data_IF_751910264908
#
_entry.id   IF_751910264908
#
_cell.length_a   1.000
_cell.length_b   1.000
_cell.length_c   1.000
_cell.angle_alpha   90.00
_cell.angle_beta   90.00
_cell.angle_gamma   90.00
#
_symmetry.space_group_name_H-M   'P 1'
#
loop_
_entity.id
_entity.type
_entity.pdbx_description
1 polymer ?
#
# COMPACT_ATOMS: atom_id res chain seq x y z
N UNK A 1 4.02 -4.00 -3.41
CA UNK A 1 5.15 -2.93 -3.64
C UNK A 1 5.16 -3.42 -5.35
N UNK A 2 5.15 -2.03 -6.44
CA UNK A 2 5.53 -2.64 -7.67
C UNK A 2 7.09 -2.66 -7.92
N UNK A 3 8.25 -2.81 -7.36
CA UNK A 3 9.01 -3.80 -7.21
C UNK A 3 10.36 -2.78 -7.28
N UNK A 4 11.47 -2.92 -7.05
CA UNK A 4 13.04 -3.02 -6.99
C UNK A 4 13.66 -1.30 -8.13
N UNK A 5 12.67 -1.92 -9.41
CA UNK A 5 13.12 -1.27 -10.66
C UNK A 5 12.27 -0.50 -11.09
N UNK A 6 11.13 -0.29 -10.17
CA UNK A 6 10.88 1.26 -10.10
C UNK A 6 11.55 2.49 -9.46
N UNK A 7 12.08 1.61 -8.37
CA UNK A 7 13.18 2.85 -7.72
C UNK A 7 14.31 3.25 -8.14
N UNK A 8 14.98 2.02 -8.61
CA UNK A 8 15.63 2.31 -9.39
C UNK A 8 16.16 3.02 -10.76
N UNK A 9 14.92 2.79 -11.33
CA UNK A 9 14.93 4.21 -12.96
C UNK A 9 14.70 5.02 -12.28
N UNK A 10 13.84 5.84 -11.14
CA UNK A 10 13.42 7.00 -10.73
C UNK A 10 14.66 7.29 -10.30
N UNK A 11 15.00 6.67 -9.15
CA UNK A 11 17.19 7.19 -9.12
C UNK A 11 17.90 7.70 -10.47
N UNK A 12 17.68 6.63 -10.94
CA UNK A 12 18.53 6.73 -12.58
C UNK A 12 18.22 8.05 -13.24
N UNK A 13 16.95 8.48 -13.15
CA UNK A 13 16.77 9.56 -14.20
C UNK A 13 16.68 11.12 -13.17
N UNK A 14 16.40 10.73 -12.13
CA UNK A 14 17.01 11.73 -11.21
C UNK A 14 18.48 12.35 -10.98
N UNK A 15 19.34 11.18 -10.64
CA UNK A 15 20.44 11.20 -11.03
C UNK A 15 21.42 11.54 -12.48
N UNK A 16 20.44 11.64 -13.55
CA UNK A 16 20.64 12.21 -14.89
C UNK A 16 20.22 13.83 -15.15
N UNK A 17 19.97 14.19 -13.72
CA UNK A 17 19.06 15.79 -14.22
C UNK A 17 18.07 15.61 -15.19
N UNK A 18 17.17 14.34 -15.32
CA UNK A 18 16.06 14.11 -16.21
C UNK A 18 14.79 14.87 -14.76
N UNK A 19 14.69 15.77 -14.24
CA UNK A 19 14.07 15.75 -13.08
C UNK A 19 12.65 16.21 -13.88
N UNK A 20 12.30 16.57 -14.76
CA UNK A 20 10.44 16.39 -15.33
C UNK A 20 10.47 14.54 -15.62
N UNK A 21 11.65 14.19 -15.95
CA UNK A 21 10.85 12.57 -16.23
C UNK A 21 11.29 11.85 -14.99
N UNK A 22 11.74 12.15 -13.68
CA UNK A 22 11.56 11.96 -12.61
C UNK A 22 10.53 12.13 -11.88
N UNK A 23 10.07 13.59 -11.92
CA UNK A 23 8.22 13.76 -11.30
C UNK A 23 7.38 12.75 -12.16
N UNK A 24 7.49 12.93 -13.49
CA UNK A 24 6.46 11.90 -14.08
C UNK A 24 6.45 10.45 -13.30
N UNK A 25 7.52 9.76 -13.71
CA UNK A 25 7.34 8.48 -13.27
C UNK A 25 7.59 7.68 -12.23
N UNK A 26 8.27 8.78 -11.15
CA UNK A 26 8.13 8.93 -9.63
C UNK A 26 6.21 8.61 -9.39
N UNK A 27 5.90 9.64 -9.47
CA UNK A 27 4.21 9.95 -9.55
C UNK A 27 3.85 8.41 -10.12
N UNK A 28 3.59 8.40 -11.39
CA UNK A 28 3.08 7.36 -11.87
C UNK A 28 3.39 5.74 -10.67
N UNK A 29 4.47 5.60 -10.46
CA UNK A 29 5.17 4.36 -9.64
C UNK A 29 4.02 4.39 -8.00
N UNK A 30 4.59 5.32 -7.51
CA UNK A 30 3.70 5.80 -6.54
C UNK A 30 1.81 5.88 -6.64
N UNK A 31 1.19 6.14 -7.09
CA UNK A 31 -0.24 5.75 -7.80
C UNK A 31 -0.30 4.66 -8.70
N UNK A 32 0.87 3.55 -8.78
CA UNK A 32 0.69 2.46 -9.26
C UNK A 32 0.81 1.06 -7.87
N UNK A 33 0.96 1.49 -7.05
CA UNK A 33 1.31 1.15 -5.52
C UNK A 33 0.22 1.08 -4.70
N UNK A 34 0.09 2.55 -4.62
CA UNK A 34 -1.39 3.06 -4.47
C UNK A 34 -2.71 1.89 -4.57
N UNK A 35 -2.50 1.97 -6.43
CA UNK A 35 -3.81 1.50 -7.09
C UNK A 35 -3.78 -0.15 -6.94
N UNK A 36 -2.48 -0.96 -7.05
CA UNK A 36 -2.09 -2.11 -6.78
C UNK A 36 -2.79 -2.67 -5.26
N UNK A 37 -2.61 -2.28 -3.75
CA UNK A 37 -2.90 -1.98 -2.74
C UNK A 37 -4.68 -2.46 -2.61
N UNK A 38 -5.23 -1.18 -3.31
CA UNK A 38 -6.96 -1.26 -3.54
C UNK A 38 -6.98 -2.03 -4.35
N UNK A 39 -6.86 -2.54 -5.27
CA UNK A 39 -7.28 -4.17 -5.89
C UNK A 39 -6.81 -5.12 -5.48
N UNK A 40 -5.63 -5.05 -4.41
CA UNK A 40 -5.76 -5.81 -3.86
C UNK A 40 -6.59 -6.43 -2.87
N UNK A 41 -6.41 -5.51 -1.75
CA UNK A 41 -7.96 -5.07 -0.74
C UNK A 41 -9.53 -5.72 -1.55
N UNK A 42 -9.89 -5.27 -2.64
CA UNK A 42 -11.06 -5.10 -3.21
C UNK A 42 -11.29 -6.88 -4.23
N UNK A 43 -10.21 -7.38 -4.36
CA UNK A 43 -10.16 -9.04 -4.05
C UNK A 43 -10.45 -9.74 -3.24
N UNK A 44 -9.73 -9.47 -2.16
CA UNK A 44 -9.95 -10.01 -0.70
C UNK A 44 -11.15 -9.96 -0.19
N UNK A 45 -12.12 -8.82 -0.23
CA UNK A 45 -13.35 -8.86 0.23
C UNK A 45 -13.79 -9.85 -0.87
N UNK A 46 -14.02 -9.76 -2.52
CA UNK A 46 -14.62 -10.63 -2.91
C UNK A 46 -14.37 -12.12 -2.33
N UNK A 47 -13.38 -12.53 -2.66
CA UNK A 47 -12.80 -14.19 -1.88
C UNK A 47 -13.48 -13.88 -0.79
N UNK A 48 -13.96 -13.25 0.52
CA UNK A 48 -14.14 -13.54 1.64
C UNK A 48 -15.89 -13.48 1.51
N UNK A 49 -16.58 -13.25 0.02
CA UNK A 49 -17.97 -13.46 -0.35
C UNK A 49 -18.79 -12.28 -0.16
N UNK A 50 -18.13 -10.78 -0.06
CA UNK A 50 -18.76 -9.39 -0.46
C UNK A 50 -18.60 -9.14 -1.44
N UNK A 51 -18.73 -9.81 -2.85
CA UNK A 51 -18.51 -9.27 -3.98
C UNK A 51 -19.87 -8.26 -4.60
N UNK A 52 -21.10 -8.96 -4.28
CA UNK A 52 -22.26 -8.52 -4.29
C UNK A 52 -22.12 -7.02 -3.54
N UNK A 53 -21.45 -6.63 -2.98
CA UNK A 53 -21.23 -5.49 -1.86
C UNK A 53 -20.23 -4.39 -2.56
N UNK A 54 -19.81 -4.63 -3.17
CA UNK A 54 -18.29 -3.99 -4.05
C UNK A 54 -19.26 -2.72 -4.53
N UNK A 55 -18.48 -1.47 -4.49
CA UNK A 55 -18.72 -0.50 -5.58
C UNK A 55 -18.21 -0.57 -6.74
N UNK A 56 -18.91 -0.60 -7.67
CA UNK A 56 -19.42 0.04 -9.15
C UNK A 56 -18.71 1.09 -9.63
N UNK A 57 -17.54 1.99 -8.97
CA UNK A 57 -17.50 3.31 -9.03
C UNK A 57 -16.26 3.64 -8.61
N UNK A 58 -15.54 4.28 -8.76
CA UNK A 58 -14.29 4.36 -8.43
C UNK A 58 -14.21 5.76 -6.96
N UNK A 59 -15.10 5.94 -7.20
CA UNK A 59 -15.89 7.75 -6.37
C UNK A 59 -15.18 6.70 -4.97
N UNK A 60 -16.65 5.41 -5.18
CA UNK A 60 -17.18 5.10 -3.88
C UNK A 60 -16.07 4.38 -3.14
N UNK A 61 -15.19 3.34 -3.82
CA UNK A 61 -14.00 2.70 -3.20
C UNK A 61 -12.80 4.00 -2.87
N UNK A 62 -12.62 5.19 -3.68
CA UNK A 62 -12.15 5.79 -2.55
C UNK A 62 -12.29 6.78 -2.09
N UNK A 63 -14.12 6.84 -1.10
CA UNK A 63 -14.70 6.64 -0.42
C UNK A 63 -14.83 6.59 1.15
N UNK A 64 -14.31 4.77 0.66
CA UNK A 64 -14.08 3.88 1.03
C UNK A 64 -15.20 3.22 1.93
N UNK A 65 -16.76 3.05 0.76
CA UNK A 65 -17.72 2.39 1.10
C UNK A 65 -17.74 1.32 0.62
N UNK A 66 -17.05 0.81 0.89
CA UNK A 66 -16.88 -0.88 1.06
C UNK A 66 -17.19 -1.51 2.52
N UNK A 67 -17.42 -3.11 2.48
CA UNK A 67 -17.38 -3.59 3.98
C UNK A 67 -15.80 -3.50 4.54
N UNK A 68 -15.95 -3.55 5.37
CA UNK A 68 -14.53 -3.88 6.30
C UNK A 68 -13.48 -2.87 6.20
N UNK A 69 -11.85 -2.81 6.24
CA UNK A 69 -10.86 -1.84 6.09
C UNK A 69 -9.59 -2.44 6.09
N UNK A 70 -8.65 -1.48 5.73
CA UNK A 70 -7.60 -1.57 5.97
C UNK A 70 -6.38 -0.52 6.12
N UNK A 71 -5.76 -1.42 7.31
CA UNK A 71 -5.17 -0.35 8.56
C UNK A 71 -3.65 -0.24 8.00
N UNK A 72 -2.76 1.23 7.73
CA UNK A 72 -1.47 1.12 7.74
C UNK A 72 -0.32 1.52 8.80
N UNK A 73 0.75 1.07 9.08
CA UNK A 73 1.35 1.71 10.19
C UNK A 73 1.72 2.92 9.65
N UNK A 74 2.11 3.53 10.77
CA UNK A 74 1.93 5.24 11.01
C UNK A 74 0.73 6.13 10.89
N UNK A 75 -0.34 5.08 11.04
CA UNK A 75 -1.76 5.77 10.76
C UNK A 75 -2.21 5.90 12.37
N UNK A 76 -3.23 7.00 12.60
CA UNK A 76 -3.94 6.96 13.99
C UNK A 76 -4.19 5.26 14.69
N UNK A 77 -4.49 4.46 13.66
CA UNK A 77 -4.91 3.30 14.43
C UNK A 77 -3.78 2.33 14.39
N UNK A 78 -2.72 2.05 13.94
CA UNK A 78 -1.47 1.36 13.86
C UNK A 78 -0.11 2.57 14.04
N UNK A 79 -0.23 3.33 15.32
CA UNK A 79 0.72 4.53 15.15
C UNK A 79 1.97 4.42 15.49
N UNK A 80 2.56 2.70 15.75
CA UNK A 80 4.24 2.47 16.02
C UNK A 80 4.58 1.50 14.65
N UNK A 81 5.18 2.69 14.19
CA UNK A 81 6.03 1.86 12.83
C UNK A 81 6.61 0.34 12.88
N UNK A 82 7.32 0.34 14.05
CA UNK A 82 8.53 -0.84 14.44
C UNK A 82 7.05 -1.79 14.37
N UNK A 83 6.07 -2.29 14.73
CA UNK A 83 5.25 -3.27 14.65
C UNK A 83 5.04 -4.15 13.71
N UNK A 84 5.47 -3.16 12.26
CA UNK A 84 5.29 -3.71 10.80
C UNK A 84 6.55 -4.63 10.89
N UNK A 85 7.12 -5.01 11.39
CA UNK A 85 8.53 -5.85 11.81
C UNK A 85 8.06 -7.03 11.52
N UNK A 86 7.38 -7.04 12.47
CA UNK A 86 6.69 -8.23 12.61
C UNK A 86 5.10 -9.01 11.45
N UNK A 87 4.77 -8.07 10.80
CA UNK A 87 3.64 -8.11 9.72
C UNK A 87 4.77 -8.37 8.72
N UNK A 88 5.84 -8.25 8.08
CA UNK A 88 6.42 -8.54 7.40
C UNK A 88 6.99 -9.77 7.74
N UNK A 89 7.77 -9.95 8.73
CA UNK A 89 7.74 -11.44 9.17
C UNK A 89 6.95 -12.51 8.75
N UNK A 90 5.79 -12.36 8.88
CA UNK A 90 4.86 -13.43 9.13
C UNK A 90 4.03 -13.51 7.57
N UNK A 91 4.59 -12.60 6.81
CA UNK A 91 4.12 -12.59 5.10
C UNK A 91 4.85 -13.14 4.90
N UNK A 92 6.30 -13.31 4.91
CA UNK A 92 7.61 -13.75 4.12
C UNK A 92 7.60 -12.67 3.10
N UNK A 93 8.06 -11.77 3.37
CA UNK A 93 8.02 -10.31 2.68
C UNK A 93 9.57 -10.72 2.08
N UNK A 94 10.69 -10.92 2.44
CA UNK A 94 11.60 -11.68 2.10
C UNK A 94 12.07 -11.94 0.36
N UNK A 95 10.70 -13.18 0.38
CA UNK A 95 10.79 -13.69 -1.03
C UNK A 95 10.66 -12.85 -1.99
N UNK A 96 10.06 -11.32 -1.99
CA UNK A 96 9.59 -10.53 -2.81
C UNK A 96 10.64 -9.42 -2.65
N UNK A 97 11.66 -9.30 -1.70
CA UNK A 97 12.45 -8.39 -1.40
C UNK A 97 12.46 -7.05 -0.58
N UNK A 98 10.97 -7.22 -0.16
CA UNK A 98 10.71 -5.94 0.32
C UNK A 98 11.03 -6.20 1.67
N UNK A 99 11.32 -4.96 2.62
CA UNK A 99 11.91 -4.98 4.01
C UNK A 99 11.86 -3.07 4.47
N UNK A 100 12.15 -3.79 5.85
CA UNK A 100 12.27 -2.57 6.39
C UNK A 100 14.26 -1.58 6.56
N UNK A 101 14.17 -0.70 5.86
CA UNK A 101 15.68 0.07 6.58
C UNK A 101 15.84 0.47 7.78
N UNK A 102 17.17 1.00 8.20
CA UNK A 102 17.72 1.12 9.43
C UNK A 102 17.27 2.78 9.70
N UNK A 103 16.12 3.00 8.32
CA UNK A 103 15.42 4.36 8.78
C UNK A 103 13.74 3.99 9.18
N UNK A 104 13.40 2.94 9.39
CA UNK A 104 11.80 2.54 9.58
C UNK A 104 11.18 2.91 8.17
N UNK A 105 11.71 2.73 6.90
CA UNK A 105 10.90 3.08 5.83
C UNK A 105 11.00 1.81 4.83
N UNK A 106 10.22 0.87 4.00
CA UNK A 106 9.84 0.15 3.49
C UNK A 106 10.60 0.58 2.37
N UNK A 107 11.58 -0.36 1.47
CA UNK A 107 12.24 -1.15 0.43
C UNK A 107 11.68 -1.77 -0.22
N UNK A 108 11.81 -2.16 -1.65
CA UNK A 108 11.72 -0.80 -2.51
C UNK A 108 10.55 0.10 -1.99
N UNK A 109 10.70 1.37 -1.95
CA UNK A 109 9.78 2.96 -1.62
C UNK A 109 8.55 3.04 -1.60
N UNK A 110 8.62 2.36 -2.95
CA UNK A 110 6.85 2.43 -3.70
C UNK A 110 6.20 0.81 -3.59
N UNK A 111 6.03 0.58 -2.28
CA UNK A 111 5.64 -0.37 -1.21
C UNK A 111 4.14 0.59 -0.13
N UNK A 112 3.57 -0.69 0.07
CA UNK A 112 2.26 -0.60 1.14
C UNK A 112 2.51 -1.63 1.90
N UNK A 113 1.73 -2.00 3.14
CA UNK A 113 1.49 -2.78 3.55
C UNK A 113 0.71 -2.81 4.75
N UNK A 114 -0.63 -3.64 4.95
CA UNK A 114 -1.87 -2.80 5.76
C UNK A 114 -2.05 -4.11 6.92
N UNK A 115 -3.30 -4.30 7.73
CA UNK A 115 -4.04 -5.28 8.44
C UNK A 115 -5.01 -4.64 7.85
N UNK A 116 -5.36 -6.06 7.34
CA UNK A 116 -7.04 -5.99 6.62
C UNK A 116 -8.19 -6.72 7.47
N UNK A 117 -9.01 -5.91 7.34
CA UNK A 117 -10.40 -6.30 9.00
C UNK A 117 -11.53 -6.48 8.13
N UNK A 118 -12.48 -7.63 7.93
CA UNK A 118 -13.39 -7.68 7.33
C UNK A 118 -14.53 -7.41 8.02
N UNK A 119 -14.53 -7.02 9.43
CA UNK A 119 -15.78 -6.57 10.33
C UNK A 119 -16.60 -5.38 9.69
N UNK A 120 -17.98 -5.22 9.71
CA UNK A 120 -18.78 -4.58 8.92
C UNK A 120 -18.67 -3.06 9.57
N UNK A 121 -18.54 -3.07 10.70
CA UNK A 121 -18.33 -1.50 11.48
C UNK A 121 -16.85 -1.12 11.60
N UNK A 122 -15.75 -2.11 10.80
CA UNK A 122 -14.70 -1.32 11.03
C UNK A 122 -14.71 0.06 10.30
N UNK A 123 -13.77 0.86 10.65
CA UNK A 123 -13.58 2.29 10.24
C UNK A 123 -12.60 2.75 10.85
N UNK A 124 -11.69 3.61 10.24
CA UNK A 124 -10.62 4.69 10.97
C UNK A 124 -10.95 5.18 11.95
N UNK A 125 -11.06 5.36 12.78
CA UNK A 125 -11.20 6.69 14.61
C UNK A 125 -9.82 7.50 14.18
N UNK A 126 -10.32 8.63 14.01
CA UNK A 126 -9.38 9.75 14.16
C UNK A 126 -9.32 9.79 15.90
N UNK A 127 -8.42 10.12 16.52
CA UNK A 127 -8.45 10.63 18.04
C UNK A 127 -8.71 11.67 18.12
#
# INVERSE_FOLDING_TARGET
TVGEVATEYAKKLFDSDEYTNYLYYHGLAVQMAEALAEWTHAKIRRELGFASEEPDNIRDVLAQRYQGSRYSFGYPACPNMQDQYKQLDLLGCDRIKLYMDESEQLYPEQSTTAIITYHPVARYFSA
#
